data_IF_861802326849
#
_entry.id   IF_861802326849
#
_cell.length_a   1.000
_cell.length_b   1.000
_cell.length_c   1.000
_cell.angle_alpha   90.00
_cell.angle_beta   90.00
_cell.angle_gamma   90.00
#
_symmetry.space_group_name_H-M   'P 1'
#
loop_
_entity.id
_entity.type
_entity.pdbx_description
1 polymer ?
#
# COMPACT_ATOMS: atom_id res chain seq x y z
N UNK A 1 -20.10 -23.62 -1.83
CA UNK A 1 -18.50 -23.25 -3.43
C UNK A 1 -19.24 -22.65 -4.15
N UNK A 2 -18.93 -21.73 -4.25
CA UNK A 2 -19.00 -20.59 -5.02
C UNK A 2 -17.89 -20.58 -6.37
N UNK A 3 -16.80 -20.82 -5.92
CA UNK A 3 -15.91 -20.94 -7.32
C UNK A 3 -16.01 -21.79 -8.40
N UNK A 4 -15.72 -21.36 -9.81
CA UNK A 4 -15.69 -22.49 -10.66
C UNK A 4 -14.81 -23.64 -10.48
N UNK A 5 -15.16 -24.49 -10.92
CA UNK A 5 -14.28 -25.80 -10.33
C UNK A 5 -13.19 -25.92 -11.71
N UNK A 6 -13.42 -25.04 -12.55
CA UNK A 6 -12.73 -24.86 -14.13
C UNK A 6 -11.48 -23.80 -14.05
N UNK A 7 -11.56 -22.61 -12.91
CA UNK A 7 -10.75 -21.94 -12.47
C UNK A 7 -10.11 -22.16 -11.50
N UNK A 8 -8.75 -21.58 -11.24
CA UNK A 8 -7.98 -21.94 -9.95
C UNK A 8 -7.59 -19.78 -9.45
N UNK A 9 -7.78 -19.71 -8.72
CA UNK A 9 -7.68 -18.79 -7.66
C UNK A 9 -6.51 -18.69 -6.50
N UNK A 10 -6.26 -16.97 -6.22
CA UNK A 10 -5.38 -16.91 -5.94
C UNK A 10 -5.60 -15.82 -4.59
N UNK A 11 -5.67 -16.00 -3.45
CA UNK A 11 -6.23 -14.70 -2.35
C UNK A 11 -4.90 -14.66 -1.01
N UNK A 12 -4.88 -13.18 -0.53
CA UNK A 12 -4.08 -13.08 0.65
C UNK A 12 -4.55 -11.83 1.86
N UNK A 13 -4.18 -11.82 2.87
CA UNK A 13 -4.94 -11.01 3.98
C UNK A 13 -4.54 -9.89 4.20
N UNK A 14 -5.28 -8.46 3.59
CA UNK A 14 -4.64 -7.40 4.46
C UNK A 14 -3.53 -6.81 5.61
N UNK A 15 -2.34 -6.13 5.67
CA UNK A 15 -2.00 -5.94 6.43
C UNK A 15 -1.15 -4.64 6.50
N UNK A 16 -1.05 -4.66 7.83
CA UNK A 16 -0.32 -2.91 8.19
C UNK A 16 -1.34 -1.93 7.38
N UNK A 17 -1.05 -0.41 7.66
CA UNK A 17 -1.36 1.00 6.78
C UNK A 17 -2.20 0.12 5.83
N UNK A 18 -3.13 1.33 4.98
CA UNK A 18 -3.58 1.08 3.86
C UNK A 18 -2.49 1.45 2.21
N UNK A 19 -1.15 1.87 2.34
CA UNK A 19 -0.13 1.84 1.15
C UNK A 19 0.27 0.41 1.26
N UNK A 20 0.50 -0.05 2.59
CA UNK A 20 0.99 -1.10 2.43
C UNK A 20 -0.11 -2.60 2.05
N UNK A 21 -1.34 -2.40 2.07
CA UNK A 21 -2.49 -3.25 1.47
C UNK A 21 -2.04 -2.93 -0.11
N UNK A 22 -1.68 -1.33 -0.23
CA UNK A 22 -1.69 -1.28 -1.95
C UNK A 22 -1.08 -2.15 -2.57
N UNK A 23 0.62 -2.12 -2.00
CA UNK A 23 1.08 -3.08 -2.20
C UNK A 23 1.15 -4.93 -2.58
N UNK A 24 0.55 -4.78 -1.04
CA UNK A 24 0.26 -6.47 -1.33
C UNK A 24 -0.96 -6.59 -2.40
N UNK A 25 -1.65 -5.93 -2.73
CA UNK A 25 -2.50 -5.90 -3.69
C UNK A 25 -2.07 -6.22 -5.35
N UNK A 26 -0.81 -5.10 -5.43
CA UNK A 26 -0.16 -5.33 -6.48
C UNK A 26 0.91 -6.83 -6.97
N UNK A 27 1.28 -7.16 -5.84
CA UNK A 27 2.22 -8.53 -5.83
C UNK A 27 1.30 -9.28 -5.82
N UNK A 28 -0.14 -9.27 -5.04
CA UNK A 28 -1.11 -10.62 -5.40
C UNK A 28 -1.34 -10.33 -6.85
N UNK A 29 -1.77 -9.41 -7.12
CA UNK A 29 -2.15 -9.66 -8.91
C UNK A 29 -1.17 -10.11 -9.68
N UNK A 30 0.09 -10.06 -9.51
CA UNK A 30 1.19 -10.27 -10.12
C UNK A 30 1.47 -11.49 -9.98
N UNK A 31 1.68 -12.15 -8.94
CA UNK A 31 1.93 -13.52 -8.65
C UNK A 31 1.00 -14.49 -8.96
N UNK A 32 -0.71 -13.31 -9.48
CA UNK A 32 -1.54 -14.28 -10.25
C UNK A 32 -1.24 -14.50 -11.80
N UNK A 33 -0.72 -13.49 -12.19
CA UNK A 33 -0.38 -13.62 -13.25
C UNK A 33 0.58 -14.31 -14.05
N UNK A 34 1.81 -14.42 -12.83
CA UNK A 34 2.92 -15.60 -12.83
C UNK A 34 2.49 -17.22 -12.96
N UNK A 35 1.41 -17.52 -12.32
CA UNK A 35 0.49 -18.67 -11.67
C UNK A 35 -0.24 -19.02 -12.35
N UNK A 36 -0.99 -17.84 -13.75
CA UNK A 36 -2.45 -18.06 -14.56
C UNK A 36 -3.52 -18.61 -13.24
N UNK A 37 -3.65 -17.45 -12.12
CA UNK A 37 -4.39 -17.81 -11.09
C UNK A 37 -5.98 -16.18 -11.51
N UNK A 38 -6.87 -16.66 -11.01
CA UNK A 38 -7.42 -15.37 -10.46
C UNK A 38 -7.50 -14.96 -9.59
N UNK A 39 -7.42 -13.63 -9.49
CA UNK A 39 -6.58 -13.28 -8.17
C UNK A 39 -8.07 -12.93 -7.47
N UNK A 40 -8.60 -12.74 -6.51
CA UNK A 40 -9.26 -12.12 -5.35
C UNK A 40 -8.88 -11.37 -4.28
N UNK A 41 -9.51 -9.88 -4.36
CA UNK A 41 -8.37 -9.41 -3.86
C UNK A 41 -9.70 -8.76 -2.64
N UNK A 42 -9.14 -8.79 -1.60
CA UNK A 42 -10.02 -8.84 -0.15
C UNK A 42 -10.50 -6.94 0.08
N UNK A 43 -11.20 -6.90 1.26
CA UNK A 43 -11.26 -5.50 1.32
C UNK A 43 -10.11 -4.79 1.88
N UNK A 44 -9.88 -3.60 2.22
CA UNK A 44 -8.80 -2.85 2.76
C UNK A 44 -9.41 -2.99 4.12
N UNK A 45 -8.76 -3.19 4.84
CA UNK A 45 -8.70 -2.38 6.43
C UNK A 45 -8.41 -1.83 6.94
N UNK A 46 -9.05 -0.82 7.55
CA UNK A 46 -9.33 0.44 8.51
C UNK A 46 -7.82 0.52 9.10
N UNK A 47 -7.38 -0.09 9.22
CA UNK A 47 -5.74 0.60 10.31
C UNK A 47 -5.38 1.66 9.87
N UNK A 48 -5.23 2.85 11.45
CA UNK A 48 -4.89 3.72 11.13
C UNK A 48 -6.46 4.95 10.93
N UNK A 49 -7.15 4.29 10.35
CA UNK A 49 -8.39 5.12 9.95
C UNK A 49 -9.26 5.22 11.15
N UNK A 50 -9.19 5.02 12.48
CA UNK A 50 -10.03 5.41 13.74
C UNK A 50 -10.55 3.75 13.57
N UNK A 51 -11.51 3.56 14.93
CA UNK A 51 -12.32 2.58 15.33
C UNK A 51 -13.51 2.28 14.60
N UNK A 52 -14.01 3.77 14.25
CA UNK A 52 -15.60 3.12 13.74
C UNK A 52 -15.53 3.66 12.10
N UNK A 53 -13.71 3.19 11.51
CA UNK A 53 -13.74 3.15 9.61
C UNK A 53 -14.70 1.63 9.37
N UNK A 54 -15.23 1.84 8.50
CA UNK A 54 -15.72 -0.19 7.42
C UNK A 54 -14.58 0.16 6.90
N UNK A 55 -14.55 -1.83 6.44
CA UNK A 55 -13.65 -1.83 5.19
C UNK A 55 -14.22 -1.20 4.42
N UNK A 56 -13.41 -1.23 3.15
CA UNK A 56 -13.49 -0.48 1.82
C UNK A 56 -13.46 -1.91 0.53
N UNK A 57 -13.76 -1.80 -0.53
CA UNK A 57 -13.73 -2.82 -1.81
C UNK A 57 -12.76 -2.46 -2.26
N UNK A 58 -11.91 -3.02 -3.30
CA UNK A 58 -10.66 -2.42 -4.17
C UNK A 58 -10.96 -1.61 -4.89
N UNK A 59 -12.54 -1.99 -5.61
CA UNK A 59 -13.66 -1.01 -6.71
C UNK A 59 -13.88 0.10 -6.31
N UNK A 60 -14.25 0.01 -4.49
CA UNK A 60 -14.40 1.56 -4.38
C UNK A 60 -13.11 2.95 -4.28
N UNK A 61 -11.71 2.30 -4.97
CA UNK A 61 -10.65 3.19 -4.56
C UNK A 61 -10.07 3.39 -5.87
N UNK A 62 -10.30 2.07 -6.71
CA UNK A 62 -9.41 1.91 -8.17
C UNK A 62 -10.22 1.33 -8.65
N UNK A 63 -10.61 1.99 -9.96
CA UNK A 63 -10.93 1.13 -11.38
C UNK A 63 -10.61 -0.07 -11.57
N UNK A 64 -11.43 -0.61 -11.12
CA UNK A 64 -11.47 -2.25 -11.60
C UNK A 64 -11.42 -2.65 -12.85
N UNK A 65 -12.50 -2.19 -13.60
CA UNK A 65 -12.65 -2.58 -14.91
C UNK A 65 -11.53 -2.11 -15.97
N UNK A 66 -10.96 -0.84 -15.55
CA UNK A 66 -9.92 -0.49 -16.15
C UNK A 66 -8.86 -1.35 -16.06
N UNK A 67 -8.43 -1.63 -14.45
CA UNK A 67 -7.04 -2.22 -14.63
C UNK A 67 -7.49 -3.46 -15.18
N UNK A 68 -8.53 -4.38 -15.20
CA UNK A 68 -8.81 -5.62 -15.62
C UNK A 68 -8.03 -5.44 -17.27
N UNK A 69 -8.77 -4.54 -18.13
CA UNK A 69 -8.57 -4.13 -19.33
C UNK A 69 -6.98 -3.61 -19.26
N UNK A 70 -6.53 -2.90 -19.01
CA UNK A 70 -5.23 -2.88 -19.08
C UNK A 70 -4.32 -3.89 -18.63
N UNK A 71 -4.57 -5.01 -17.66
CA UNK A 71 -3.50 -6.21 -17.74
C UNK A 71 -3.97 -7.17 -18.79
N UNK A 72 -4.85 -6.79 -19.47
CA UNK A 72 -5.20 -8.64 -20.04
C UNK A 72 -6.17 -9.80 -19.35
N UNK A 73 -6.61 -9.13 -18.19
CA UNK A 73 -6.65 -10.09 -17.02
C UNK A 73 -8.18 -10.50 -17.65
N UNK A 74 -8.91 -11.38 -17.53
CA UNK A 74 -10.60 -11.57 -18.06
C UNK A 74 -11.04 -11.34 -16.60
N UNK A 75 -10.74 -11.71 -15.68
CA UNK A 75 -11.15 -11.80 -14.40
C UNK A 75 -10.14 -11.35 -12.92
N UNK A 76 -10.60 -10.16 -12.20
CA UNK A 76 -10.22 -10.00 -10.92
C UNK A 76 -11.21 -9.85 -10.27
N UNK A 77 -11.43 -10.87 -9.26
CA UNK A 77 -11.98 -10.71 -8.24
C UNK A 77 -11.58 -9.87 -7.31
N UNK A 78 -13.12 -9.81 -6.10
CA UNK A 78 -13.42 -9.03 -4.45
C UNK A 78 -14.10 -10.01 -4.38
N UNK A 79 -13.72 -10.29 -2.79
CA UNK A 79 -14.54 -11.21 -1.91
C UNK A 79 -15.90 -11.19 -2.00
N UNK A 80 -16.61 -10.08 -1.71
CA UNK A 80 -17.69 -9.67 -1.46
C UNK A 80 -18.61 -10.29 -2.86
N UNK A 81 -18.37 -10.79 -4.05
CA UNK A 81 -18.44 -11.16 -5.24
C UNK A 81 -18.36 -12.99 -4.94
N UNK A 82 -17.85 -13.30 -3.86
CA UNK A 82 -17.82 -14.74 -3.64
C UNK A 82 -18.81 -15.49 -2.63
N UNK A 83 -18.10 -14.66 -1.57
CA UNK A 83 -18.95 -14.59 -0.49
C UNK A 83 -20.00 -13.31 0.54
N UNK A 84 -21.10 -13.80 0.70
CA UNK A 84 -22.37 -12.98 1.29
C UNK A 84 -21.47 -12.70 2.86
N UNK A 85 -21.29 -11.66 2.77
CA UNK A 85 -20.70 -10.65 4.21
C UNK A 85 -21.64 -10.77 4.97
N UNK A 86 -22.94 -11.17 4.70
CA UNK A 86 -24.14 -11.44 6.12
C UNK A 86 -23.94 -12.51 6.20
N UNK A 87 -23.46 -13.54 5.57
CA UNK A 87 -23.44 -14.99 5.97
C UNK A 87 -22.57 -15.61 7.32
N UNK A 88 -23.72 -16.08 8.04
CA UNK A 88 -22.80 -16.57 9.36
C UNK A 88 -22.10 -17.99 9.46
N UNK A 89 -22.19 -17.98 8.47
CA UNK A 89 -21.41 -19.46 8.07
C UNK A 89 -19.97 -19.28 8.04
N UNK A 90 -19.21 -20.38 8.71
CA UNK A 90 -17.79 -20.09 8.91
C UNK A 90 -17.61 -21.08 7.88
N UNK A 91 -16.73 -20.46 6.78
CA UNK A 91 -15.77 -21.44 6.35
C UNK A 91 -14.36 -22.06 6.53
N UNK A 92 -14.05 -23.41 6.24
CA UNK A 92 -12.84 -23.22 6.71
C UNK A 92 -11.91 -23.49 5.39
N UNK A 93 -10.66 -22.73 5.33
CA UNK A 93 -9.51 -23.04 4.27
C UNK A 93 -8.07 -23.09 5.00
N UNK A 94 -7.44 -24.17 3.76
CA UNK A 94 -6.22 -23.86 4.01
C UNK A 94 -4.75 -23.11 3.64
N UNK A 95 -4.01 -22.61 4.23
CA UNK A 95 -3.65 -21.54 3.67
C UNK A 95 -2.12 -21.94 3.82
N UNK A 96 -0.95 -21.05 3.38
CA UNK A 96 0.18 -20.93 3.70
C UNK A 96 0.76 -19.73 4.41
N UNK A 97 1.84 -20.16 5.16
CA UNK A 97 2.14 -19.17 6.17
C UNK A 97 3.57 -19.08 5.24
N UNK A 98 3.72 -17.78 4.51
CA UNK A 98 4.93 -17.24 3.77
C UNK A 98 6.24 -16.26 4.92
N UNK A 99 5.67 -16.12 6.56
CA UNK A 99 5.85 -14.97 6.70
C UNK A 99 6.68 -15.58 8.20
N UNK A 100 6.26 -16.62 8.40
CA UNK A 100 6.62 -17.27 9.28
C UNK A 100 5.67 -16.66 11.26
N UNK A 101 4.70 -16.87 11.23
CA UNK A 101 3.85 -16.20 12.51
C UNK A 101 4.95 -16.04 13.64
N UNK A 102 6.09 -16.50 14.06
CA UNK A 102 6.67 -16.20 15.11
C UNK A 102 7.71 -14.84 15.26
N UNK A 103 7.40 -14.84 14.43
CA UNK A 103 7.72 -13.09 14.06
C UNK A 103 6.61 -12.48 15.04
N UNK A 104 6.90 -11.98 16.28
CA UNK A 104 5.31 -11.26 17.46
C UNK A 104 5.60 -9.59 16.95
N UNK A 105 5.74 -9.45 15.80
CA UNK A 105 5.65 -7.73 16.20
C UNK A 105 4.89 -7.57 14.92
N UNK A 106 4.25 -8.37 14.03
CA UNK A 106 3.50 -8.44 12.87
C UNK A 106 1.73 -9.46 13.44
N UNK A 107 2.01 -10.00 14.33
CA UNK A 107 1.09 -11.15 14.79
C UNK A 107 -0.09 -9.90 14.97
N UNK A 108 0.19 -8.54 15.62
CA UNK A 108 -1.13 -7.70 15.89
C UNK A 108 -1.73 -6.98 14.86
N UNK A 109 -1.15 -7.64 13.24
CA UNK A 109 -2.07 -6.86 11.77
C UNK A 109 -2.65 -7.72 11.04
N UNK A 110 -2.05 -9.27 11.47
CA UNK A 110 -2.14 -10.66 10.57
C UNK A 110 -3.31 -10.89 11.12
N UNK A 111 -4.55 -10.52 11.95
CA UNK A 111 -5.87 -10.95 11.94
C UNK A 111 -6.16 -11.49 11.27
N UNK A 112 -6.97 -13.38 10.81
CA UNK A 112 -7.47 -13.59 9.76
C UNK A 112 -9.15 -12.68 9.38
N UNK A 113 -9.44 -12.51 8.27
CA UNK A 113 -10.80 -12.04 7.62
C UNK A 113 -12.15 -12.54 8.16
N UNK A 114 -11.97 -11.80 9.48
CA UNK A 114 -13.05 -12.12 10.87
C UNK A 114 -14.41 -11.64 10.20
N UNK A 115 -14.47 -10.83 9.37
CA UNK A 115 -16.13 -10.05 8.11
C UNK A 115 -16.08 -10.94 7.01
N UNK A 116 -15.22 -12.10 6.81
CA UNK A 116 -15.24 -12.88 5.44
C UNK A 116 -16.08 -14.58 6.64
N UNK A 117 -15.68 -14.45 7.44
CA UNK A 117 -15.69 -15.35 9.00
C UNK A 117 -15.19 -16.53 8.30
N UNK A 118 -13.61 -16.52 7.83
CA UNK A 118 -13.13 -17.53 7.44
C UNK A 118 -12.38 -18.10 8.81
N UNK A 119 -12.56 -19.47 8.94
CA UNK A 119 -11.57 -20.28 9.87
C UNK A 119 -10.26 -21.01 9.11
N UNK A 120 -9.22 -20.11 9.48
CA UNK A 120 -8.05 -20.84 8.40
C UNK A 120 -6.73 -21.34 9.64
N UNK A 121 -6.40 -22.79 8.78
CA UNK A 121 -5.51 -23.39 9.08
C UNK A 121 -4.69 -23.35 8.01
N UNK A 122 -2.96 -22.90 9.18
CA UNK A 122 -1.83 -22.62 8.17
C UNK A 122 -0.58 -23.44 8.26
N UNK A 123 -0.36 -24.20 7.24
CA UNK A 123 0.98 -24.74 6.95
C UNK A 123 1.66 -23.83 6.95
N UNK A 124 3.41 -24.36 7.07
CA UNK A 124 4.45 -23.19 7.17
C UNK A 124 4.82 -23.41 5.77
N UNK A 125 5.29 -22.30 5.23
CA UNK A 125 5.53 -22.11 3.68
C UNK A 125 7.28 -22.90 3.44
N UNK A 126 7.87 -23.64 2.83
CA UNK A 126 9.43 -24.11 3.22
C UNK A 126 10.39 -23.07 2.79
N UNK A 127 11.05 -22.77 3.34
CA UNK A 127 12.34 -21.84 3.82
C UNK A 127 12.94 -21.06 2.50
N UNK A 128 12.84 -21.96 1.42
CA UNK A 128 13.65 -21.12 -0.01
C UNK A 128 12.43 -20.05 -0.48
N UNK A 129 11.25 -20.50 -0.08
CA UNK A 129 10.08 -19.24 -0.62
C UNK A 129 10.59 -18.09 0.05
N UNK A 130 11.49 -17.93 0.86
CA UNK A 130 12.28 -16.75 2.26
C UNK A 130 13.27 -16.14 1.57
N UNK A 131 13.22 -14.52 2.14
CA UNK A 131 15.02 -14.33 1.41
C UNK A 131 15.60 -14.83 2.86
N UNK A 132 16.90 -15.23 2.47
CA UNK A 132 17.84 -15.36 3.91
C UNK A 132 18.64 -13.76 4.04
N UNK A 133 18.82 -12.95 5.08
CA UNK A 133 18.76 -11.70 4.55
C UNK A 133 19.51 -11.24 6.09
N UNK A 134 18.73 -11.74 7.10
CA UNK A 134 19.09 -11.81 8.14
C UNK A 134 18.86 -10.30 8.62
N UNK A 135 17.63 -9.65 7.90
CA UNK A 135 16.62 -8.15 8.32
C UNK A 135 15.79 -8.72 9.54
N UNK A 136 15.05 -7.54 9.96
CA UNK A 136 14.39 -7.45 10.55
C UNK A 136 12.86 -7.80 10.34
N UNK A 137 12.81 -8.09 9.29
CA UNK A 137 11.36 -8.63 8.82
C UNK A 137 11.61 -9.69 7.53
N UNK A 138 11.29 -11.00 7.35
CA UNK A 138 11.20 -11.57 6.50
C UNK A 138 10.33 -11.68 5.40
N UNK A 139 11.44 -11.37 4.06
CA UNK A 139 10.85 -10.99 2.94
C UNK A 139 10.09 -12.15 2.17
N UNK A 140 9.16 -12.14 1.39
CA UNK A 140 8.68 -13.56 0.58
C UNK A 140 9.33 -13.06 -1.05
N UNK A 141 9.83 -14.47 -1.53
CA UNK A 141 10.50 -14.18 -3.19
C UNK A 141 9.56 -14.70 -3.80
N UNK A 142 8.88 -13.70 -4.98
CA UNK A 142 7.58 -13.94 -5.58
C UNK A 142 7.72 -15.26 -6.61
N UNK A 143 9.11 -15.45 -6.59
CA UNK A 143 9.05 -16.15 -8.28
C UNK A 143 9.08 -17.50 -7.62
N UNK A 144 10.25 -18.10 -6.42
CA UNK A 144 10.13 -18.98 -5.31
C UNK A 144 8.46 -18.87 -4.87
N UNK A 145 8.01 -18.30 -4.67
CA UNK A 145 6.64 -18.85 -4.38
C UNK A 145 5.64 -18.80 -5.31
N UNK A 146 5.73 -18.41 -6.83
CA UNK A 146 5.05 -18.96 -7.45
C UNK A 146 5.17 -20.42 -7.72
N UNK A 147 6.79 -21.20 -7.47
CA UNK A 147 6.67 -22.29 -7.78
C UNK A 147 6.15 -23.13 -6.97
N UNK A 148 6.04 -22.24 -5.44
CA UNK A 148 5.52 -23.11 -4.51
C UNK A 148 3.73 -23.17 -5.10
N UNK A 149 3.45 -22.12 -5.59
CA UNK A 149 2.01 -22.43 -6.35
C UNK A 149 1.48 -24.03 -7.23
N UNK A 150 2.75 -23.77 -8.16
CA UNK A 150 2.52 -25.26 -9.16
C UNK A 150 2.96 -26.50 -8.63
N UNK A 151 3.49 -26.31 -7.43
CA UNK A 151 4.33 -27.71 -6.85
C UNK A 151 2.68 -28.26 -5.96
N UNK A 152 2.12 -27.22 -5.40
CA UNK A 152 0.71 -27.31 -4.82
C UNK A 152 0.03 -27.92 -5.49
N UNK A 153 -0.34 -27.90 -6.64
CA UNK A 153 -0.93 -28.41 -7.58
C UNK A 153 -0.72 -29.47 -8.08
N UNK A 154 0.73 -29.86 -8.12
CA UNK A 154 0.95 -31.22 -9.25
C UNK A 154 2.26 -32.12 -8.15
N UNK A 155 2.27 -32.17 -6.77
CA UNK A 155 2.88 -33.10 -6.44
C UNK A 155 2.41 -33.31 -5.00
N UNK A 156 2.04 -34.15 -4.69
CA UNK A 156 1.60 -35.47 -3.40
C UNK A 156 2.77 -35.24 -2.61
N UNK A 157 4.28 -34.77 -2.95
CA UNK A 157 5.40 -35.02 -2.47
C UNK A 157 6.11 -33.84 -1.46
N UNK A 158 5.58 -32.62 -1.86
CA UNK A 158 5.55 -31.61 -0.99
C UNK A 158 5.96 -31.96 0.23
N UNK A 159 7.44 -32.44 1.31
CA UNK A 159 7.64 -32.38 2.94
C UNK A 159 6.66 -31.57 3.43
N UNK A 160 4.96 -31.90 3.76
CA UNK A 160 3.99 -30.74 3.75
C UNK A 160 4.46 -30.94 5.56
N UNK A 161 4.96 -29.98 6.07
CA UNK A 161 5.18 -29.36 7.72
C UNK A 161 3.42 -29.17 7.84
N UNK A 162 3.06 -29.67 9.29
CA UNK A 162 1.91 -30.01 9.50
C UNK A 162 1.27 -28.64 9.79
N UNK A 163 -0.11 -28.27 9.47
CA UNK A 163 -0.81 -27.72 9.54
C UNK A 163 -0.79 -26.99 11.38
N UNK A 164 -1.06 -25.57 11.46
CA UNK A 164 -1.67 -25.28 12.90
C UNK A 164 -2.87 -25.67 12.63
N UNK A 165 -3.69 -26.54 13.95
CA UNK A 165 -5.29 -26.26 13.71
C UNK A 165 -6.14 -24.20 13.68
N UNK A 166 -6.98 -24.61 12.91
CA UNK A 166 -7.72 -23.56 12.75
C UNK A 166 -8.18 -22.77 14.11
N UNK A 167 -8.77 -22.00 14.55
CA UNK A 167 -8.66 -21.55 15.59
C UNK A 167 -10.37 -21.37 16.22
N UNK A 168 -11.08 -21.50 15.52
CA UNK A 168 -12.23 -21.85 15.97
C UNK A 168 -12.80 -23.18 15.77
N UNK A 169 -12.89 -24.26 14.77
CA UNK A 169 -13.11 -25.76 14.43
C UNK A 169 -12.35 -26.24 14.83
N UNK A 170 -11.08 -26.02 15.68
CA UNK A 170 -9.73 -26.99 15.28
C UNK A 170 -9.52 -27.96 14.25
N UNK A 171 -9.65 -27.80 13.43
CA UNK A 171 -9.39 -28.48 12.04
C UNK A 171 -7.93 -28.10 11.44
N UNK A 172 -6.95 -29.49 10.88
CA UNK A 172 -5.94 -29.45 10.70
C UNK A 172 -6.33 -29.48 9.06
N UNK A 173 -5.93 -28.55 7.78
CA UNK A 173 -6.41 -28.24 6.88
C UNK A 173 -4.87 -28.17 5.81
N UNK A 174 -4.65 -29.17 4.62
CA UNK A 174 -3.48 -28.54 4.12
C UNK A 174 -3.79 -27.23 3.09
N UNK A 175 -2.89 -26.88 2.72
CA UNK A 175 -3.25 -25.65 1.76
C UNK A 175 -4.24 -26.12 0.50
N UNK A 176 -4.77 -25.19 0.23
CA UNK A 176 -5.75 -25.55 -0.58
C UNK A 176 -5.80 -25.30 -2.29
N UNK A 177 -5.76 -26.56 -3.08
CA UNK A 177 -4.71 -26.27 -4.59
C UNK A 177 -5.72 -25.19 -4.95
N UNK A 178 -7.42 -25.26 -5.00
CA UNK A 178 -8.22 -24.64 -5.99
C UNK A 178 -7.88 -23.20 -5.76
N UNK A 179 -7.75 -22.60 -4.48
CA UNK A 179 -8.02 -21.41 -3.91
C UNK A 179 -6.40 -21.88 -2.82
N UNK A 180 -5.52 -20.95 -3.79
CA UNK A 180 -3.72 -20.60 -3.16
C UNK A 180 -4.30 -19.19 -2.19
N UNK A 181 -3.88 -19.63 -0.94
CA UNK A 181 -3.79 -18.86 -0.32
C UNK A 181 -2.78 -18.44 0.82
N UNK A 182 -2.55 -17.60 0.92
CA UNK A 182 -1.56 -16.89 1.90
C UNK A 182 -1.69 -15.79 3.17
N UNK A 183 -0.84 -15.95 3.94
CA UNK A 183 -1.15 -14.69 4.78
C UNK A 183 -0.86 -13.53 4.67
N UNK A 184 0.19 -13.20 4.19
CA UNK A 184 0.27 -11.49 3.82
C UNK A 184 1.25 -11.41 2.53
N UNK A 185 0.62 -10.71 1.33
CA UNK A 185 1.96 -10.82 0.24
C UNK A 185 2.58 -9.30 0.42
N UNK A 186 2.70 -8.28 1.49
CA UNK A 186 3.18 -6.83 1.42
C UNK A 186 4.64 -6.65 1.52
N UNK A 187 5.09 -8.10 1.88
CA UNK A 187 6.56 -8.46 1.80
C UNK A 187 7.12 -9.03 0.63
N UNK A 188 6.73 -9.58 -0.14
CA UNK A 188 6.65 -10.17 -1.56
C UNK A 188 7.51 -9.37 -2.24
N UNK A 189 8.93 -9.54 -2.60
CA UNK A 189 9.98 -8.73 -2.88
C UNK A 189 10.60 -10.20 -4.39
N UNK A 190 11.20 -9.51 -5.39
CA UNK A 190 11.35 -10.05 -6.54
C UNK A 190 12.95 -10.83 -6.51
N UNK A 191 13.58 -9.78 -5.47
CA UNK A 191 15.22 -9.78 -5.06
C UNK A 191 15.57 -9.53 -3.71
N UNK A 192 16.40 -9.73 -3.09
CA UNK A 192 16.87 -9.05 -1.80
C UNK A 192 17.01 -7.28 -1.97
N UNK A 193 16.07 -6.34 -1.50
CA UNK A 193 15.26 -4.97 -1.49
C UNK A 193 14.24 -4.96 -1.50
N UNK A 194 13.81 -3.85 -1.29
CA UNK A 194 12.20 -3.71 -0.67
C UNK A 194 11.91 -3.06 -2.25
N UNK A 195 10.59 -2.35 -2.12
CA UNK A 195 9.80 -2.02 -2.94
C UNK A 195 10.42 -0.81 -3.60
N UNK A 196 11.24 -0.57 -3.56
CA UNK A 196 12.25 0.96 -3.36
C UNK A 196 12.37 1.69 -4.68
N UNK A 197 13.14 0.50 -5.86
CA UNK A 197 13.74 0.90 -7.27
C UNK A 197 13.16 0.16 -7.77
N UNK A 198 13.28 -1.14 -8.28
CA UNK A 198 12.88 -2.29 -9.20
C UNK A 198 11.57 -3.25 -8.68
N UNK A 199 10.37 -2.85 -8.70
CA UNK A 199 9.08 -4.37 -8.38
C UNK A 199 9.03 -4.18 -9.17
N UNK A 200 8.89 -5.28 -10.07
CA UNK A 200 7.94 -6.04 -11.57
C UNK A 200 6.40 -6.12 -11.28
N UNK A 201 5.91 -6.00 -9.82
CA UNK A 201 4.96 -5.89 -9.67
C UNK A 201 4.09 -4.24 -9.51
N UNK A 202 4.91 -3.10 -9.84
CA UNK A 202 4.62 -2.12 -10.14
C UNK A 202 4.43 -1.78 -11.23
N UNK A 203 5.12 -2.10 -12.26
CA UNK A 203 5.79 -2.01 -13.73
C UNK A 203 4.10 -2.76 -14.27
N UNK A 204 4.17 -4.19 -13.75
CA UNK A 204 3.51 -5.23 -14.08
C UNK A 204 1.57 -4.48 -13.86
N UNK A 205 1.34 -4.12 -12.77
CA UNK A 205 0.53 -4.20 -11.89
C UNK A 205 -0.03 -2.86 -11.65
N UNK A 206 0.90 -1.98 -10.78
CA UNK A 206 1.14 -0.97 -9.80
C UNK A 206 0.01 0.04 -10.82
N UNK A 207 1.35 0.55 -12.30
CA UNK A 207 1.08 1.41 -12.86
C UNK A 207 -0.24 1.49 -13.52
N UNK A 208 -0.89 0.73 -13.78
CA UNK A 208 -2.47 0.21 -14.20
C UNK A 208 -3.46 0.41 -13.03
N UNK A 209 -3.52 0.72 -11.79
CA UNK A 209 -4.23 0.95 -10.76
C UNK A 209 -4.48 2.33 -10.74
N UNK A 210 -5.49 2.84 -11.82
CA UNK A 210 -5.79 3.84 -11.76
C UNK A 210 -6.97 4.40 -10.45
N UNK A 211 -7.36 5.79 -9.81
CA UNK A 211 -7.96 6.00 -9.12
C UNK A 211 -9.64 5.96 -9.55
N UNK A 212 -10.55 6.00 -8.73
CA UNK A 212 -12.30 5.65 -9.42
C UNK A 212 -12.21 7.08 -9.42
N UNK A 213 -13.12 7.61 -10.78
CA UNK A 213 -13.49 9.00 -10.57
C UNK A 213 -14.04 9.59 -9.76
N UNK A 214 -15.34 9.27 -8.71
CA UNK A 214 -15.49 9.07 -7.90
C UNK A 214 -14.21 9.95 -6.45
N UNK A 215 -13.36 9.01 -6.61
CA UNK A 215 -12.32 9.58 -5.68
C UNK A 215 -11.51 10.56 -5.94
N UNK A 216 -10.79 10.75 -7.04
CA UNK A 216 -10.06 11.79 -7.86
C UNK A 216 -10.42 12.70 -8.07
N UNK A 217 -11.87 13.09 -8.43
CA UNK A 217 -13.07 14.05 -8.41
C UNK A 217 -13.33 15.11 -7.24
N UNK A 218 -13.10 14.36 -6.21
CA UNK A 218 -13.64 14.69 -4.87
C UNK A 218 -11.58 14.99 -4.21
N UNK A 219 -11.02 14.27 -4.60
CA UNK A 219 -9.88 15.25 -4.36
C UNK A 219 -9.46 16.18 -5.31
N UNK A 220 -9.41 16.45 -6.62
CA UNK A 220 -9.38 17.31 -7.21
C UNK A 220 -10.34 18.94 -6.73
N UNK A 221 -11.30 18.57 -6.20
CA UNK A 221 -12.19 19.68 -5.62
C UNK A 221 -10.74 20.30 -4.37
N UNK A 222 -10.42 19.55 -3.70
CA UNK A 222 -9.62 19.71 -2.58
C UNK A 222 -8.51 20.60 -2.73
N UNK A 223 -7.40 20.12 -4.08
CA UNK A 223 -6.60 20.71 -4.91
C UNK A 223 -7.53 22.34 -5.22
N UNK A 224 -8.37 22.34 -5.86
CA UNK A 224 -8.78 23.66 -6.45
C UNK A 224 -9.16 24.71 -4.73
N UNK A 225 -9.36 23.82 -3.98
CA UNK A 225 -10.01 24.91 -2.88
C UNK A 225 -8.40 25.33 -2.01
N UNK A 226 -7.67 24.44 -2.09
CA UNK A 226 -5.81 24.46 -1.41
C UNK A 226 -5.39 25.32 -2.34
N UNK A 227 -5.51 25.28 -3.70
CA UNK A 227 -5.07 26.84 -4.52
C UNK A 227 -5.80 27.69 -4.85
N UNK A 228 -6.90 27.83 -4.60
CA UNK A 228 -7.98 29.07 -4.41
C UNK A 228 -8.23 29.27 -6.34
N UNK A 229 -8.55 27.74 -6.51
CA UNK A 229 -9.00 27.77 -8.22
C UNK A 229 -10.24 27.42 -7.89
N UNK A 230 -10.85 28.42 -9.22
CA UNK A 230 -12.42 28.28 -9.48
C UNK A 230 -12.83 26.79 -10.08
N UNK A 231 -13.85 26.78 -10.13
CA UNK A 231 -14.30 25.58 -10.89
C UNK A 231 -13.97 25.49 -12.68
N UNK A 232 -14.32 26.23 -13.32
CA UNK A 232 -14.17 26.70 -14.69
C UNK A 232 -12.24 27.21 -15.11
N UNK A 233 -11.83 27.39 -13.98
CA UNK A 233 -10.48 27.64 -14.48
C UNK A 233 -8.89 26.12 -14.08
N UNK A 234 -8.25 25.92 -15.22
CA UNK A 234 -7.05 25.00 -14.94
C UNK A 234 -6.64 25.00 -13.72
N UNK A 235 -6.02 23.44 -13.27
CA UNK A 235 -5.69 23.72 -11.46
C UNK A 235 -4.00 24.30 -12.54
N UNK A 236 -3.46 25.06 -11.90
CA UNK A 236 -1.68 25.85 -12.07
C UNK A 236 -0.90 23.95 -11.92
N UNK A 237 0.29 23.97 -12.52
CA UNK A 237 0.99 22.78 -11.87
C UNK A 237 1.61 22.96 -10.68
N UNK A 238 1.53 22.14 -10.12
CA UNK A 238 2.12 22.30 -8.39
C UNK A 238 2.79 21.15 -7.82
N UNK A 239 4.02 21.25 -7.04
CA UNK A 239 4.53 20.18 -6.20
C UNK A 239 3.88 19.70 -4.98
N UNK A 240 3.85 18.39 -4.89
CA UNK A 240 3.57 18.04 -3.68
C UNK A 240 4.15 17.64 -2.38
N UNK A 241 4.66 17.65 -1.30
CA UNK A 241 5.72 17.40 -0.41
C UNK A 241 4.89 16.47 0.84
N UNK A 242 5.20 14.79 1.29
CA UNK A 242 4.75 14.37 2.29
C UNK A 242 5.17 14.20 3.60
N UNK A 243 5.21 14.60 4.52
CA UNK A 243 6.18 14.64 5.60
C UNK A 243 5.34 13.48 6.65
N UNK A 244 5.74 12.27 6.79
CA UNK A 244 5.66 11.18 7.85
C UNK A 244 5.93 11.49 9.09
N UNK A 245 5.53 12.29 10.21
CA UNK A 245 6.01 12.53 11.27
C UNK A 245 5.26 11.82 12.88
N UNK A 246 4.00 12.05 12.46
CA UNK A 246 3.01 11.44 13.42
C UNK A 246 3.44 10.20 14.16
N UNK A 247 2.83 9.19 13.37
CA UNK A 247 3.38 7.85 14.37
C UNK A 247 4.66 7.16 14.20
N UNK A 248 5.15 8.12 13.26
CA UNK A 248 6.94 7.71 13.01
C UNK A 248 7.93 8.30 14.04
N UNK A 249 7.50 8.49 15.20
CA UNK A 249 8.27 9.14 16.32
C UNK A 249 8.30 7.46 17.01
N UNK A 250 7.87 7.02 17.21
CA UNK A 250 7.99 5.10 17.25
C UNK A 250 9.49 4.59 17.07
N UNK A 251 9.72 5.13 15.59
CA UNK A 251 11.01 4.43 15.01
C UNK A 251 12.15 5.61 15.58
N UNK A 252 11.98 6.61 16.16
CA UNK A 252 13.07 7.76 16.79
C UNK A 252 12.97 6.59 17.88
N UNK A 253 12.24 6.27 19.27
CA UNK A 253 11.60 5.90 20.23
C UNK A 253 13.33 4.65 20.06
N UNK A 254 12.59 3.72 19.73
CA UNK A 254 13.46 2.29 19.19
C UNK A 254 14.86 3.18 18.99
N UNK A 255 15.33 3.62 18.28
CA UNK A 255 16.22 4.29 17.83
C UNK A 255 17.27 4.59 18.92
N UNK A 256 16.56 5.17 19.96
CA UNK A 256 17.14 5.58 20.63
C UNK A 256 17.33 7.35 20.86
N UNK A 257 16.73 8.26 20.01
CA UNK A 257 17.66 9.42 19.29
C UNK A 257 15.78 10.28 19.48
N UNK A 258 16.01 11.80 19.84
CA UNK A 258 14.85 12.46 19.83
C UNK A 258 14.11 12.72 19.18
N UNK A 259 12.91 13.16 18.98
CA UNK A 259 12.56 13.05 17.34
C UNK A 259 13.04 14.14 16.59
N UNK A 260 13.46 15.35 17.47
CA UNK A 260 14.38 16.66 16.70
C UNK A 260 15.65 16.06 15.69
N UNK A 261 16.53 15.10 16.35
CA UNK A 261 17.40 14.35 15.80
C UNK A 261 17.09 13.43 14.65
N UNK A 262 15.91 12.75 15.00
CA UNK A 262 15.54 11.41 14.45
C UNK A 262 14.73 12.34 12.65
N UNK A 263 13.65 13.05 13.19
CA UNK A 263 13.25 13.70 11.50
C UNK A 263 13.73 14.61 11.04
N UNK A 264 13.93 14.71 9.37
CA UNK A 264 14.45 15.46 9.09
C UNK A 264 13.28 16.99 9.06
N UNK A 265 14.05 17.66 9.34
CA UNK A 265 13.88 19.09 9.28
C UNK A 265 13.22 19.72 8.19
N UNK A 266 12.04 21.09 8.30
CA UNK A 266 11.31 21.39 7.04
C UNK A 266 12.49 22.30 5.93
N UNK A 267 13.47 22.64 6.38
CA UNK A 267 14.81 22.93 5.54
C UNK A 267 14.97 21.89 4.43
N UNK A 268 15.47 20.83 4.89
CA UNK A 268 15.73 19.58 4.21
C UNK A 268 14.64 19.38 2.89
N UNK A 269 13.13 19.38 3.13
CA UNK A 269 12.39 19.28 2.08
C UNK A 269 12.44 21.02 1.14
N UNK A 270 12.33 21.84 2.12
CA UNK A 270 12.34 22.88 0.99
C UNK A 270 13.47 23.09 0.07
N UNK A 271 14.87 22.66 0.51
CA UNK A 271 15.79 22.45 -0.25
C UNK A 271 15.08 21.43 -1.92
N UNK A 272 14.92 20.55 -1.23
CA UNK A 272 14.38 19.57 -2.77
C UNK A 272 13.51 20.09 -3.40
N UNK A 273 12.50 20.92 -3.20
CA UNK A 273 11.49 21.46 -3.48
C UNK A 273 12.34 22.55 -5.18
N UNK A 274 13.25 23.72 -3.70
CA UNK A 274 13.98 24.35 -5.21
C UNK A 274 14.96 23.62 -6.03
N UNK A 275 15.65 22.42 -5.57
CA UNK A 275 15.97 21.77 -6.65
C UNK A 275 15.45 21.14 -7.98
N UNK A 276 14.11 20.63 -7.49
CA UNK A 276 13.42 20.04 -8.59
C UNK A 276 12.62 21.26 -9.13
N UNK A 277 12.44 22.54 -8.44
CA UNK A 277 12.49 23.60 -9.37
C UNK A 277 12.92 23.81 -9.90
N UNK A 278 14.34 24.33 -10.18
CA UNK A 278 15.51 24.44 -10.85
C UNK A 278 15.45 23.38 -12.31
N UNK A 279 15.45 22.07 -11.66
CA UNK A 279 15.68 21.27 -12.35
C UNK A 279 14.36 20.99 -13.94
N UNK A 280 13.12 21.44 -13.31
CA UNK A 280 12.23 21.08 -14.18
C UNK A 280 12.24 22.54 -14.71
N UNK A 281 12.50 23.96 -14.44
CA UNK A 281 12.71 24.99 -15.31
C UNK A 281 13.73 25.08 -16.39
N UNK A 282 15.00 24.48 -16.14
CA UNK A 282 16.05 23.94 -16.83
C UNK A 282 16.15 23.13 -18.06
N UNK A 283 15.26 22.19 -17.33
CA UNK A 283 15.08 20.89 -18.33
C UNK A 283 13.95 20.97 -19.61
N UNK A 284 12.90 21.56 -18.72
CA UNK A 284 11.17 21.74 -19.37
C UNK A 284 10.56 23.27 -19.63
N UNK A 285 11.47 23.95 -19.51
CA UNK A 285 10.73 25.34 -19.06
C UNK A 285 9.63 25.94 -18.46
N UNK A 286 9.01 24.93 -17.23
CA UNK A 286 8.01 24.60 -16.47
C UNK A 286 8.37 25.31 -15.19
N UNK A 287 7.65 26.28 -14.73
CA UNK A 287 7.44 27.04 -13.77
C UNK A 287 6.55 26.51 -12.72
N UNK A 288 7.01 26.10 -11.53
CA UNK A 288 5.96 25.72 -10.27
C UNK A 288 6.27 26.21 -9.56
N UNK A 289 5.15 27.36 -8.84
CA UNK A 289 5.38 28.10 -7.63
C UNK A 289 4.29 27.51 -6.13
N UNK A 290 3.50 26.83 -6.76
CA UNK A 290 2.45 26.03 -5.68
C UNK A 290 3.19 24.50 -5.04
N UNK A 291 3.02 24.83 -3.65
CA UNK A 291 3.43 23.54 -2.81
C UNK A 291 2.33 23.08 -1.67
N UNK A 292 2.16 21.88 -1.93
CA UNK A 292 0.91 21.46 -1.23
C UNK A 292 1.49 20.72 -0.72
N UNK A 293 1.34 20.91 1.18
CA UNK A 293 1.86 19.84 1.98
C UNK A 293 1.08 18.80 2.79
N UNK A 294 0.94 17.75 2.59
CA UNK A 294 0.32 17.05 2.99
C UNK A 294 1.45 15.98 4.20
N UNK A 295 0.70 15.46 5.29
CA UNK A 295 1.26 14.75 6.93
C UNK A 295 0.59 14.71 7.79
N UNK A 296 0.93 13.88 8.50
CA UNK A 296 0.26 13.10 10.04
C UNK A 296 0.43 13.74 11.04
N UNK A 297 1.55 15.23 10.92
CA UNK A 297 1.66 15.89 12.09
C UNK A 297 0.30 16.87 12.45
N UNK A 298 0.25 16.74 14.11
CA UNK A 298 -0.55 17.79 14.22
C UNK A 298 -0.18 18.99 15.24
N UNK A 299 0.64 18.75 15.34
CA UNK A 299 1.89 20.00 16.14
C UNK A 299 0.98 21.46 15.16
N UNK A 300 0.57 22.64 15.70
CA UNK A 300 0.05 23.87 15.06
C UNK A 300 1.29 24.59 15.22
N UNK A 301 2.40 24.58 15.79
CA UNK A 301 3.73 25.51 15.67
C UNK A 301 4.58 24.86 14.60
N UNK A 302 4.66 23.34 13.90
CA UNK A 302 4.87 23.12 13.06
C UNK A 302 3.87 23.23 11.36
N UNK A 303 2.73 23.26 11.68
CA UNK A 303 2.16 23.71 11.01
C UNK A 303 1.94 25.52 10.36
N UNK A 304 2.52 26.22 11.27
CA UNK A 304 2.52 27.78 11.01
C UNK A 304 4.08 27.66 10.68
N UNK A 305 5.05 27.09 11.13
CA UNK A 305 6.13 26.79 9.98
C UNK A 305 6.33 26.36 8.55
N UNK A 306 5.44 25.37 8.11
CA UNK A 306 5.08 25.04 6.94
C UNK A 306 4.60 26.21 6.22
N UNK A 307 3.56 26.58 6.38
CA UNK A 307 2.62 28.05 6.34
C UNK A 307 3.64 29.74 6.07
N UNK A 308 5.05 29.62 6.47
CA UNK A 308 5.90 30.72 6.79
C UNK A 308 6.69 30.60 5.54
N UNK A 309 6.66 29.35 5.24
CA UNK A 309 7.67 28.64 3.88
C UNK A 309 6.42 29.40 2.26
N UNK A 310 4.97 29.85 2.84
CA UNK A 310 4.12 29.91 1.48
C UNK A 310 3.80 28.43 1.23
N UNK A 311 3.78 27.31 2.09
CA UNK A 311 3.44 26.12 1.61
C UNK A 311 1.56 26.09 2.19
N UNK A 312 1.20 25.14 0.91
CA UNK A 312 -0.48 25.01 1.40
C UNK A 312 -0.92 23.69 1.93
N UNK A 313 -1.89 23.44 2.96
CA UNK A 313 -2.23 22.33 3.18
C UNK A 313 -4.04 22.04 2.80
N UNK A 314 -4.06 21.12 2.34
CA UNK A 314 -5.56 20.94 2.37
C UNK A 314 -6.51 20.57 3.51
N UNK A 315 -7.22 21.26 3.71
CA UNK A 315 -8.38 21.32 4.89
C UNK A 315 -9.47 20.32 4.86
N UNK A 316 -8.58 19.03 5.92
CA UNK A 316 -9.48 18.50 6.46
C UNK A 316 -10.46 18.29 7.06
N UNK A 317 -10.81 19.61 8.18
CA UNK A 317 -11.48 19.95 9.16
C UNK A 317 -13.27 18.90 9.07
N UNK A 318 -13.61 18.87 7.78
CA UNK A 318 -15.21 18.52 7.53
C UNK A 318 -15.30 17.11 6.29
N UNK A 319 -13.84 16.49 6.25
CA UNK A 319 -13.76 15.13 5.13
C UNK A 319 -14.20 14.26 5.44
N UNK A 320 -14.29 13.97 6.97
CA UNK A 320 -14.51 12.50 7.74
C UNK A 320 -16.54 12.88 7.66
N UNK A 321 -16.63 13.48 8.06
CA UNK A 321 -18.16 13.94 8.18
C UNK A 321 -18.79 13.73 6.35
N UNK A 322 -18.18 14.45 5.91
CA UNK A 322 -18.62 14.48 4.13
C UNK A 322 -18.51 13.45 3.62
N UNK A 323 -16.91 12.84 3.71
CA UNK A 323 -17.18 11.31 2.60
C UNK A 323 -16.76 10.40 3.79
N UNK A 324 -16.68 9.91 5.18
CA UNK A 324 -15.97 8.99 5.79
C UNK A 324 -14.92 9.09 5.63
N UNK A 325 -14.37 8.37 6.73
CA UNK A 325 -12.93 8.43 7.82
C UNK A 325 -11.96 7.83 6.81
N UNK A 326 -11.55 7.19 5.59
CA UNK A 326 -10.44 7.29 4.55
C UNK A 326 -10.25 8.27 3.84
N UNK A 327 -11.09 9.04 3.61
CA UNK A 327 -11.40 10.19 2.59
C UNK A 327 -10.15 11.10 2.79
N UNK A 328 -9.73 11.41 4.01
CA UNK A 328 -8.61 12.13 4.07
C UNK A 328 -6.89 11.44 3.78
N UNK A 329 -7.12 10.56 3.69
CA UNK A 329 -5.90 9.76 3.27
C UNK A 329 -6.15 9.51 1.34
N UNK A 330 -7.68 9.02 0.74
CA UNK A 330 -7.11 9.26 -0.38
C UNK A 330 -7.11 10.61 -1.26
N UNK A 331 -7.49 11.63 -0.64
CA UNK A 331 -7.48 12.72 -1.02
C UNK A 331 -5.91 13.03 -0.87
N UNK A 332 -5.08 13.09 0.00
CA UNK A 332 -3.93 13.21 0.30
C UNK A 332 -2.90 12.42 -0.73
N UNK A 333 -3.53 10.86 -0.83
CA UNK A 333 -2.94 10.34 -2.06
C UNK A 333 -3.12 10.67 -3.65
N UNK A 334 -4.34 11.31 -3.64
CA UNK A 334 -4.09 11.60 -4.91
C UNK A 334 -3.32 12.89 -5.49
N UNK A 335 -3.39 13.97 -4.34
CA UNK A 335 -2.45 15.30 -4.20
C UNK A 335 -1.30 15.03 -4.81
N UNK A 336 -0.79 14.03 -3.72
CA UNK A 336 0.82 13.57 -3.67
C UNK A 336 1.16 12.83 -5.43
N UNK A 337 0.25 12.20 -5.62
CA UNK A 337 0.34 11.28 -7.13
C UNK A 337 0.20 12.06 -8.30
N UNK A 338 -0.43 13.12 -8.03
CA UNK A 338 -1.08 13.85 -9.60
C UNK A 338 0.00 15.05 -9.48
N UNK A 339 0.84 15.46 -8.58
CA UNK A 339 1.83 16.78 -8.82
C UNK A 339 2.75 16.79 -9.98
N UNK A 340 2.94 17.56 -10.17
CA UNK A 340 4.09 18.12 -10.96
C UNK A 340 5.81 17.32 -10.77
N UNK A 341 6.12 17.90 -9.75
CA UNK A 341 7.23 16.76 -8.53
C UNK A 341 6.51 16.47 -6.82
N UNK A 342 7.51 15.86 -6.85
CA UNK A 342 7.03 15.13 -5.47
C UNK A 342 8.20 15.39 -4.41
N UNK A 343 7.90 15.74 -3.21
CA UNK A 343 9.04 15.64 -2.38
C UNK A 343 8.64 14.33 -0.68
N UNK A 344 8.83 13.38 -0.85
CA UNK A 344 8.15 12.24 0.55
C UNK A 344 9.45 12.22 1.47
N UNK A 345 8.72 11.47 2.73
CA UNK A 345 9.79 11.17 3.52
C UNK A 345 10.12 9.77 3.35
N UNK A 346 11.60 9.29 3.30
CA UNK A 346 12.09 8.08 2.94
C UNK A 346 11.31 6.89 3.56
N UNK A 347 11.56 6.07 3.18
CA UNK A 347 10.56 4.73 3.33
C UNK A 347 9.24 4.74 3.98
N UNK A 348 8.71 5.65 4.23
CA UNK A 348 7.10 6.02 4.55
C UNK A 348 6.40 5.33 2.79
N UNK A 349 6.11 4.02 2.87
CA UNK A 349 5.01 3.64 1.56
C UNK A 349 4.42 4.29 1.27
N UNK A 350 3.51 4.94 1.92
CA UNK A 350 2.56 6.54 1.29
C UNK A 350 3.54 7.35 0.08
N UNK A 351 5.13 7.67 0.41
CA UNK A 351 5.60 8.51 0.19
C UNK A 351 6.54 7.76 -1.28
N UNK A 352 6.70 6.52 -1.09
CA UNK A 352 7.17 5.68 -2.25
C UNK A 352 6.21 5.10 -3.44
N UNK A 353 4.66 5.33 -3.03
CA UNK A 353 3.76 4.90 -3.97
C UNK A 353 3.84 6.19 -4.88
N UNK A 354 3.55 7.37 -4.03
CA UNK A 354 3.49 8.84 -4.92
C UNK A 354 4.43 8.81 -5.44
N UNK A 355 5.41 8.85 -5.39
CA UNK A 355 7.23 9.24 -5.75
C UNK A 355 6.71 8.35 -7.73
N UNK A 356 6.40 7.04 -7.08
CA UNK A 356 6.41 6.13 -8.79
C UNK A 356 5.27 7.05 -9.46
N UNK A 357 4.21 7.42 -9.23
CA UNK A 357 3.39 7.73 -9.53
C UNK A 357 3.23 9.05 -10.51
N UNK A 358 4.22 9.79 -9.74
CA UNK A 358 4.54 11.12 -10.28
C UNK A 358 5.47 10.96 -11.34
N UNK A 359 6.86 9.83 -11.16
CA UNK A 359 7.89 9.49 -12.37
C UNK A 359 7.34 8.63 -13.55
N UNK A 360 6.11 7.88 -13.08
CA UNK A 360 5.38 7.51 -14.27
C UNK A 360 5.04 8.26 -15.08
N UNK A 361 3.85 9.33 -14.67
CA UNK A 361 2.99 10.55 -15.35
C UNK A 361 4.69 11.47 -15.55
N UNK A 362 5.50 11.30 -15.77
CA UNK A 362 7.18 11.82 -16.35
C UNK A 362 7.37 13.21 -15.02
N UNK A 363 6.64 13.55 -13.84
CA UNK A 363 7.37 13.99 -13.06
C UNK A 363 8.57 13.88 -12.56
N UNK A 364 9.15 14.94 -11.81
CA UNK A 364 10.40 14.97 -10.60
C UNK A 364 10.06 14.18 -9.17
N UNK A 365 10.52 13.37 -8.73
CA UNK A 365 10.58 13.34 -7.50
C UNK A 365 11.64 13.05 -6.58
N UNK A 366 12.02 13.33 -5.19
CA UNK A 366 12.56 13.39 -4.19
C UNK A 366 12.39 12.42 -2.98
N UNK A 367 12.93 12.30 -2.50
CA UNK A 367 12.99 11.70 -0.89
C UNK A 367 14.09 12.16 -0.07
N UNK A 368 13.80 12.47 1.17
CA UNK A 368 14.03 12.94 2.13
C UNK A 368 14.77 11.93 3.22
N UNK A 369 15.95 11.75 3.85
CA UNK A 369 16.03 10.59 4.70
C UNK A 369 16.10 11.11 6.18
N UNK A 370 15.57 10.46 6.87
CA UNK A 370 15.62 10.40 8.28
C UNK A 370 15.88 9.29 9.14
N UNK A 371 15.69 9.33 10.59
CA UNK A 371 16.03 8.09 11.53
C UNK A 371 17.52 8.17 12.28
N UNK A 372 18.38 9.07 11.85
CA UNK A 372 18.98 9.62 12.84
C UNK A 372 20.08 11.26 12.55
N UNK A 373 20.80 11.37 13.24
CA UNK A 373 21.06 12.86 13.05
C UNK A 373 22.03 12.70 11.76
N UNK A 374 21.84 13.69 10.54
CA UNK A 374 22.16 14.50 9.56
C UNK A 374 22.13 13.06 8.77
N UNK A 375 20.56 12.71 9.01
CA UNK A 375 20.29 11.54 7.87
C UNK A 375 20.28 12.05 6.37
N UNK A 376 19.75 13.37 5.67
CA UNK A 376 19.71 14.04 4.79
C UNK A 376 20.63 15.28 4.88
N UNK A 377 22.04 15.42 5.51
CA UNK A 377 22.91 15.93 5.51
C UNK A 377 23.68 15.85 4.05
N UNK A 378 23.13 16.70 3.25
CA UNK A 378 23.70 16.36 1.70
C UNK A 378 24.92 16.88 1.52
#
# INVERSE_FOLDING_TARGET
DNLRPNLRYITSWPANGWSNQVIQYMNLIYLAQLTERVPIIPRFRPVHMGANASHLDFSDVFDLPRLQQELGMTSVLEWRQIKDLNSETVDELGCWDIQDKTWEADRLYLEPPVDLKLDISYSRAPEWVRASDGGASPKTLLWPLASLVYLTEHTNGLERLPAELSPLHRVELSPDEHLFCCNSMYFGVEMLGEVRDISPAWHAVGRHMRWTAKVEEIAMRYVRQTLGVTPRESIPPFFAVHIRRGDFVIWCNIAGVTAQECFAPLSAFARRVDEMRAALFEGRGVSVERVIVTSDEEDPDWWAAVSSLGWLRPDHSQTVELYGPWYPMFIDAVIQSTAAGFVGTDTSTVSILSRRRVAEMGGLSEMVRWGWRGADDH
#
